data_IF_319915604974
#
_entry.id   IF_319915604974
#
_cell.length_a   1.000
_cell.length_b   1.000
_cell.length_c   1.000
_cell.angle_alpha   90.00
_cell.angle_beta   90.00
_cell.angle_gamma   90.00
#
_symmetry.space_group_name_H-M   'P 1'
#
loop_
_entity.id
_entity.type
_entity.pdbx_description
1 polymer ?
#
# COMPACT_ATOMS: atom_id res chain seq x y z
N UNK A 1 -10.32 -62.67 -55.27
CA UNK A 1 -11.07 -61.55 -55.45
C UNK A 1 -11.95 -61.79 -54.96
N UNK A 2 -11.63 -61.14 -53.43
CA UNK A 2 -12.60 -59.89 -53.74
C UNK A 2 -14.41 -59.54 -53.44
N UNK A 3 -14.57 -59.73 -52.12
CA UNK A 3 -14.85 -59.30 -50.82
C UNK A 3 -16.78 -59.29 -51.23
N UNK A 4 -17.22 -58.61 -49.96
CA UNK A 4 -17.30 -58.60 -48.63
C UNK A 4 -18.30 -59.01 -47.85
N UNK A 5 -18.80 -59.31 -46.81
CA UNK A 5 -18.91 -59.35 -45.54
C UNK A 5 -19.67 -58.17 -44.98
N UNK A 6 -20.58 -57.58 -44.46
CA UNK A 6 -20.99 -56.58 -43.87
C UNK A 6 -21.53 -56.54 -42.24
N UNK A 7 -20.75 -56.67 -41.71
CA UNK A 7 -21.17 -57.19 -40.22
C UNK A 7 -21.27 -55.25 -39.74
N UNK A 8 -22.89 -55.53 -39.25
CA UNK A 8 -23.40 -53.99 -38.96
C UNK A 8 -22.63 -54.13 -37.16
N UNK A 9 -22.30 -53.03 -36.95
CA UNK A 9 -21.58 -53.20 -35.43
C UNK A 9 -22.73 -52.14 -34.95
N UNK A 10 -23.63 -52.90 -33.51
CA UNK A 10 -24.29 -52.46 -33.22
C UNK A 10 -23.64 -52.11 -31.69
N UNK A 11 -23.60 -50.60 -31.84
CA UNK A 11 -22.70 -50.05 -31.31
C UNK A 11 -23.78 -48.91 -29.99
N UNK A 12 -24.27 -50.17 -28.95
CA UNK A 12 -24.89 -50.18 -27.96
C UNK A 12 -24.22 -48.97 -26.96
N UNK A 13 -24.77 -47.66 -27.29
CA UNK A 13 -24.80 -46.50 -26.63
C UNK A 13 -25.35 -47.11 -25.26
N UNK A 14 -24.75 -47.58 -24.60
CA UNK A 14 -25.24 -47.29 -22.88
C UNK A 14 -25.23 -46.10 -22.82
N UNK A 15 -26.10 -45.20 -21.76
CA UNK A 15 -26.35 -44.04 -21.50
C UNK A 15 -25.72 -44.42 -20.23
N UNK A 16 -24.79 -43.57 -20.04
CA UNK A 16 -23.99 -42.98 -18.97
C UNK A 16 -25.19 -42.64 -17.48
N UNK A 17 -25.41 -43.19 -16.33
CA UNK A 17 -26.52 -42.77 -15.49
C UNK A 17 -25.82 -41.02 -15.08
N UNK A 18 -26.92 -40.07 -15.19
CA UNK A 18 -26.63 -38.80 -15.04
C UNK A 18 -25.87 -38.76 -13.59
N UNK A 19 -24.34 -38.28 -13.79
CA UNK A 19 -24.06 -38.16 -12.75
C UNK A 19 -24.64 -36.75 -12.26
N UNK A 20 -25.09 -37.29 -11.10
CA UNK A 20 -25.37 -35.89 -10.16
C UNK A 20 -24.55 -34.57 -9.79
N UNK A 21 -24.62 -33.72 -10.79
CA UNK A 21 -23.84 -32.85 -10.78
C UNK A 21 -23.91 -31.93 -9.52
N UNK A 22 -23.62 -32.92 -8.73
CA UNK A 22 -23.07 -31.85 -7.17
C UNK A 22 -23.01 -30.00 -7.58
N UNK A 23 -23.87 -29.73 -7.32
CA UNK A 23 -24.02 -28.53 -7.21
C UNK A 23 -23.05 -27.71 -6.76
N UNK A 24 -21.43 -27.93 -7.40
CA UNK A 24 -20.84 -26.65 -7.13
C UNK A 24 -21.88 -25.31 -7.75
N UNK A 25 -22.30 -24.90 -6.84
CA UNK A 25 -23.02 -23.54 -6.57
C UNK A 25 -21.73 -22.76 -6.44
N UNK A 26 -21.72 -21.70 -7.05
CA UNK A 26 -20.50 -20.88 -7.04
C UNK A 26 -20.29 -20.40 -6.00
N UNK A 27 -19.53 -20.63 -4.90
CA UNK A 27 -19.20 -20.16 -3.91
C UNK A 27 -18.87 -18.60 -4.08
N UNK A 28 -18.37 -17.93 -5.15
CA UNK A 28 -18.75 -16.67 -5.55
C UNK A 28 -19.78 -15.92 -5.15
N UNK A 29 -21.13 -16.46 -4.83
CA UNK A 29 -21.99 -15.61 -4.69
C UNK A 29 -22.22 -15.49 -2.87
N UNK A 30 -21.74 -15.90 -2.68
CA UNK A 30 -21.10 -15.40 -0.79
C UNK A 30 -19.62 -14.66 -0.78
N UNK A 31 -20.09 -13.46 -1.61
CA UNK A 31 -19.10 -12.39 -1.14
C UNK A 31 -19.31 -12.31 0.00
N UNK A 32 -18.11 -12.50 1.01
CA UNK A 32 -17.79 -11.89 2.01
C UNK A 32 -17.79 -10.51 1.95
N UNK A 33 -19.11 -9.59 1.30
CA UNK A 33 -18.65 -8.38 1.83
C UNK A 33 -18.17 -7.59 3.28
N UNK A 34 -17.37 -7.94 3.82
CA UNK A 34 -16.92 -6.90 4.68
C UNK A 34 -17.44 -5.82 4.41
N UNK A 35 -18.50 -5.11 5.42
CA UNK A 35 -18.84 -3.93 5.19
C UNK A 35 -18.03 -2.68 4.71
N UNK A 36 -18.26 -1.90 3.46
CA UNK A 36 -17.08 -1.37 3.03
C UNK A 36 -16.32 -0.17 3.59
N UNK A 37 -17.48 0.26 5.09
CA UNK A 37 -17.17 1.09 5.63
C UNK A 37 -16.12 0.77 7.21
N UNK A 38 -16.00 -0.62 7.66
CA UNK A 38 -15.35 -1.31 8.69
C UNK A 38 -13.77 -1.56 8.07
N UNK A 39 -13.59 -1.80 6.74
CA UNK A 39 -12.09 -1.69 6.32
C UNK A 39 -11.73 -0.42 5.71
N UNK A 40 -12.05 0.47 5.53
CA UNK A 40 -12.08 1.98 5.47
C UNK A 40 -11.42 2.67 6.50
N UNK A 41 -12.46 2.24 7.96
CA UNK A 41 -12.14 3.06 8.94
C UNK A 41 -11.08 2.31 9.77
N UNK A 42 -10.28 1.00 9.27
CA UNK A 42 -9.61 0.34 9.89
C UNK A 42 -7.89 1.06 9.36
N UNK A 43 -8.20 1.38 7.77
CA UNK A 43 -7.36 1.71 7.26
C UNK A 43 -6.69 3.07 7.17
N UNK A 44 -7.56 4.10 7.41
CA UNK A 44 -7.04 5.44 7.50
C UNK A 44 -5.42 5.24 8.93
N UNK A 45 -6.20 4.96 10.06
CA UNK A 45 -5.34 4.95 11.38
C UNK A 45 -4.43 4.09 10.84
N UNK A 46 -3.80 2.62 9.62
CA UNK A 46 -2.99 2.44 9.86
C UNK A 46 -2.28 3.42 8.91
N UNK A 47 -2.67 3.97 7.62
CA UNK A 47 -1.60 5.04 7.23
C UNK A 47 -1.40 6.40 8.04
N UNK A 48 -2.19 6.50 9.06
CA UNK A 48 -1.42 7.70 9.89
C UNK A 48 -0.23 6.95 10.34
N UNK A 49 -0.37 5.49 11.07
CA UNK A 49 0.67 5.41 11.65
C UNK A 49 1.82 4.94 10.73
N UNK A 50 1.85 4.58 9.65
CA UNK A 50 2.60 3.89 8.64
C UNK A 50 3.14 5.64 8.06
N UNK A 51 2.16 6.63 8.16
CA UNK A 51 3.46 7.93 7.83
C UNK A 51 3.68 8.74 8.84
N UNK A 52 3.38 8.07 9.77
CA UNK A 52 4.13 8.60 11.31
C UNK A 52 5.58 9.38 10.86
N UNK A 53 6.68 8.78 10.76
CA UNK A 53 7.78 9.55 10.37
C UNK A 53 7.80 10.69 9.90
N UNK A 54 7.14 10.56 8.62
CA UNK A 54 7.03 11.80 7.49
C UNK A 54 6.40 12.94 8.38
N UNK A 55 5.17 12.75 8.99
CA UNK A 55 4.45 13.79 9.49
C UNK A 55 5.55 14.62 10.54
N UNK A 56 6.08 13.42 11.62
CA UNK A 56 7.49 13.72 12.42
C UNK A 56 8.67 14.95 11.79
N UNK A 57 8.92 14.60 10.99
CA UNK A 57 9.75 15.23 10.23
C UNK A 57 8.89 16.68 9.59
N UNK A 58 7.97 16.87 9.05
CA UNK A 58 7.20 17.72 8.53
C UNK A 58 6.71 18.47 9.56
N UNK A 59 6.37 18.14 10.92
CA UNK A 59 6.11 18.77 11.74
C UNK A 59 7.71 19.53 12.72
N UNK A 60 8.46 18.87 12.68
CA UNK A 60 9.67 19.55 13.16
C UNK A 60 10.68 20.58 12.15
N UNK A 61 10.11 20.28 10.91
CA UNK A 61 10.34 21.64 10.05
C UNK A 61 9.55 22.67 10.04
N UNK A 62 8.57 22.47 10.65
CA UNK A 62 7.29 23.56 10.49
C UNK A 62 8.17 24.26 11.69
N UNK A 63 8.10 23.56 12.93
CA UNK A 63 7.96 24.54 14.12
C UNK A 63 9.37 24.83 14.42
N UNK A 64 10.67 24.55 13.94
CA UNK A 64 11.89 24.91 13.92
C UNK A 64 12.41 25.87 12.63
N UNK A 65 11.31 26.40 11.50
CA UNK A 65 11.37 27.17 10.53
C UNK A 65 12.57 26.72 9.71
N UNK A 66 12.21 25.44 9.26
CA UNK A 66 13.42 24.29 8.23
C UNK A 66 14.72 23.91 9.16
N UNK A 67 14.40 23.50 10.51
CA UNK A 67 15.47 23.44 11.22
C UNK A 67 16.42 24.66 11.65
N UNK A 68 15.89 25.18 11.37
CA UNK A 68 16.88 26.99 12.05
C UNK A 68 16.89 27.63 13.55
N UNK A 69 15.91 26.33 14.21
CA UNK A 69 15.91 27.11 15.83
C UNK A 69 15.86 25.31 16.87
N UNK A 70 17.34 25.39 17.74
CA UNK A 70 16.89 24.18 18.58
C UNK A 70 15.60 24.22 18.90
N UNK A 71 15.45 23.12 18.88
CA UNK A 71 13.59 22.72 19.54
C UNK A 71 13.35 21.06 19.98
N UNK A 72 12.74 20.79 21.36
CA UNK A 72 12.95 20.02 22.01
C UNK A 72 11.81 18.65 20.54
N UNK A 73 11.09 19.29 19.67
CA UNK A 73 10.13 18.81 18.83
C UNK A 73 11.07 17.70 17.94
N UNK A 74 12.22 18.45 17.26
CA UNK A 74 13.54 17.23 16.70
C UNK A 74 13.74 16.39 17.42
N UNK A 75 13.52 15.95 19.27
CA UNK A 75 14.24 14.52 19.60
C UNK A 75 12.84 13.81 19.34
N UNK A 76 11.11 14.23 18.84
CA UNK A 76 10.24 13.45 18.21
C UNK A 76 10.66 12.78 16.88
N UNK A 77 11.62 13.43 16.43
CA UNK A 77 11.39 13.15 15.30
C UNK A 77 12.77 12.13 14.70
N UNK A 78 13.67 12.30 16.15
CA UNK A 78 14.49 11.28 16.21
C UNK A 78 14.44 10.15 16.45
N UNK A 79 13.05 10.26 17.56
CA UNK A 79 12.94 8.66 18.30
C UNK A 79 11.99 7.96 17.20
N UNK A 80 11.93 8.61 16.16
CA UNK A 80 10.81 7.64 14.80
C UNK A 80 12.21 7.64 14.32
N UNK A 81 13.68 7.63 14.31
CA UNK A 81 15.01 6.90 13.50
C UNK A 81 14.71 5.61 14.89
N UNK A 82 14.35 5.65 16.09
CA UNK A 82 14.61 4.01 16.41
C UNK A 82 14.29 2.68 15.48
N UNK A 83 14.74 1.71 15.87
CA UNK A 83 14.95 0.04 15.27
C UNK A 83 13.44 -0.08 15.09
N UNK A 84 12.46 0.57 16.13
CA UNK A 84 11.16 -0.18 16.91
C UNK A 84 10.41 0.62 15.62
N UNK A 85 10.59 1.91 14.91
CA UNK A 85 9.88 2.14 14.32
C UNK A 85 10.30 1.77 12.52
N UNK A 86 11.22 1.64 12.39
CA UNK A 86 11.87 0.91 11.13
C UNK A 86 11.64 -0.06 10.74
N UNK A 87 11.02 -1.20 12.25
CA UNK A 87 10.77 -2.49 11.63
C UNK A 87 8.91 -2.01 11.89
N UNK A 88 8.56 -1.46 12.67
CA UNK A 88 7.00 -1.35 12.61
C UNK A 88 6.72 -1.10 10.92
N UNK A 89 7.41 0.59 10.48
CA UNK A 89 7.22 0.62 9.20
C UNK A 89 7.28 -0.56 8.33
N UNK A 90 8.33 -1.18 8.50
CA UNK A 90 8.36 -2.35 7.15
C UNK A 90 7.60 -3.23 7.25
N UNK A 91 6.73 -3.87 8.97
CA UNK A 91 5.62 -4.61 8.58
C UNK A 91 4.66 -4.04 8.16
N UNK A 92 4.38 -2.76 8.16
CA UNK A 92 3.00 -2.00 7.77
C UNK A 92 2.95 -1.91 6.24
N UNK A 93 4.31 -0.66 5.96
CA UNK A 93 4.59 -1.21 4.61
C UNK A 93 4.45 -2.35 3.42
N UNK A 94 5.18 -3.56 3.89
CA UNK A 94 5.20 -4.41 3.36
C UNK A 94 4.23 -5.54 3.41
N UNK A 95 3.42 -5.80 4.53
CA UNK A 95 1.97 -6.22 4.38
C UNK A 95 0.76 -5.40 4.20
N UNK A 96 0.54 -4.84 5.31
CA UNK A 96 -0.89 -4.16 5.75
C UNK A 96 -1.01 -3.15 4.52
N UNK A 97 -0.02 -2.36 3.81
CA UNK A 97 -0.62 -1.43 2.84
C UNK A 97 -0.63 -2.13 1.93
N UNK A 98 0.01 -2.73 0.97
CA UNK A 98 -0.36 -3.20 -0.66
C UNK A 98 -1.68 -4.01 -0.14
N UNK A 99 -1.75 -4.70 0.96
CA UNK A 99 -3.26 -5.82 1.03
C UNK A 99 -4.26 -4.74 0.93
N UNK A 100 -4.54 -3.93 1.87
CA UNK A 100 -5.73 -2.91 2.78
C UNK A 100 -5.53 -2.01 1.05
N UNK A 101 -4.75 -1.53 0.09
CA UNK A 101 -5.03 -1.13 -0.71
C UNK A 101 -5.83 -1.92 -2.13
N UNK A 102 -5.02 -3.29 -1.76
CA UNK A 102 -6.43 -4.18 -3.17
C UNK A 102 -7.42 -4.46 -2.53
N UNK A 103 -7.78 -4.24 -1.57
CA UNK A 103 -8.86 -4.98 -0.77
C UNK A 103 -10.05 -3.34 -0.95
N UNK A 104 -9.53 -1.99 -0.82
CA UNK A 104 -9.66 -1.17 -0.80
C UNK A 104 -10.19 -0.34 -2.38
N UNK A 105 -9.42 -1.14 -3.18
CA UNK A 105 -9.61 -0.62 -4.73
C UNK A 105 -10.57 -1.60 -5.39
N UNK A 106 -11.80 -1.12 -5.37
CA UNK A 106 -12.68 -1.67 -6.80
C UNK A 106 -12.38 -1.65 -7.77
N UNK A 107 -12.88 -2.72 -8.58
CA UNK A 107 -12.94 -2.90 -10.06
C UNK A 107 -14.36 -2.38 -10.60
N UNK A 108 -13.46 -1.18 -11.33
CA UNK A 108 -14.88 -0.54 -12.18
C UNK A 108 -14.60 -1.00 -13.38
N UNK A 109 -15.96 -0.96 -14.56
CA UNK A 109 -15.67 -0.89 -15.89
C UNK A 109 -15.11 0.87 -16.30
N UNK A 110 -14.80 0.88 -17.26
CA UNK A 110 -13.84 2.13 -17.28
C UNK A 110 -15.54 3.12 -17.84
N UNK A 111 -16.84 3.02 -17.89
CA UNK A 111 -17.30 3.65 -18.14
C UNK A 111 -18.20 3.86 -16.59
N UNK A 112 -18.02 3.24 -15.40
CA UNK A 112 -18.25 3.29 -14.08
C UNK A 112 -17.80 4.63 -13.56
N UNK A 113 -18.72 5.19 -12.66
CA UNK A 113 -18.28 6.29 -11.46
C UNK A 113 -17.34 5.40 -11.03
N UNK A 114 -15.89 5.94 -10.58
CA UNK A 114 -14.80 5.49 -9.25
C UNK A 114 -15.63 6.08 -8.16
N UNK A 115 -15.71 5.03 -7.12
CA UNK A 115 -16.51 4.76 -6.01
C UNK A 115 -15.57 6.04 -5.18
N UNK A 116 -16.21 6.34 -4.07
CA UNK A 116 -15.85 7.70 -3.76
C UNK A 116 -14.68 7.44 -2.08
N UNK A 117 -14.79 5.75 -1.99
CA UNK A 117 -13.77 5.26 -1.10
C UNK A 117 -11.99 5.17 -1.74
N UNK A 118 -12.21 4.70 -3.12
CA UNK A 118 -11.28 4.37 -3.97
C UNK A 118 -10.00 6.04 -4.62
N UNK A 119 -11.11 6.57 -4.20
CA UNK A 119 -10.84 8.47 -4.88
C UNK A 119 -10.26 9.00 -3.67
N UNK A 120 -10.84 8.64 -2.50
CA UNK A 120 -10.30 8.81 -1.33
C UNK A 120 -8.94 8.82 -0.92
N UNK A 121 -8.65 7.45 -0.89
CA UNK A 121 -7.70 6.64 -0.96
C UNK A 121 -6.74 7.12 -1.86
N UNK A 122 -6.69 7.43 -3.14
CA UNK A 122 -5.99 7.57 -4.12
C UNK A 122 -5.35 9.31 -3.85
N UNK A 123 -6.51 10.17 -3.13
CA UNK A 123 -5.83 11.58 -2.67
C UNK A 123 -4.99 11.78 -1.54
N UNK A 124 -5.39 11.14 -0.74
CA UNK A 124 -4.83 10.44 -0.11
C UNK A 124 -3.13 10.44 0.05
N UNK A 125 -3.15 9.24 -1.02
CA UNK A 125 -1.31 8.96 -1.18
C UNK A 125 -0.97 9.60 -1.74
N UNK A 126 -1.65 10.40 -2.87
CA UNK A 126 -0.81 11.38 -3.92
C UNK A 126 -0.66 12.90 -2.51
N UNK A 127 -1.29 12.78 -2.07
CA UNK A 127 -1.06 14.25 -0.80
C UNK A 127 0.19 13.80 0.11
N UNK A 128 0.33 12.82 0.38
CA UNK A 128 0.86 12.23 1.44
C UNK A 128 2.62 12.05 0.11
N UNK A 129 2.34 12.15 -0.79
CA UNK A 129 3.58 11.83 -1.95
C UNK A 129 4.14 13.22 -2.34
N UNK A 130 3.16 13.89 -2.01
CA UNK A 130 3.78 15.29 -2.12
C UNK A 130 4.82 15.67 -1.26
N UNK A 131 3.94 15.82 -0.09
CA UNK A 131 4.52 15.65 1.19
C UNK A 131 5.73 15.60 1.49
N UNK A 132 5.98 14.08 0.90
CA UNK A 132 7.11 13.01 1.33
C UNK A 132 8.46 14.24 -0.09
N UNK A 133 7.76 14.46 -0.85
CA UNK A 133 8.49 15.07 -2.02
C UNK A 133 8.87 16.64 -1.59
N UNK A 134 8.49 16.88 -1.23
CA UNK A 134 8.49 18.22 -0.35
C UNK A 134 9.73 18.44 0.89
N UNK A 135 9.03 17.41 1.53
CA UNK A 135 10.09 16.84 2.49
C UNK A 135 11.55 16.68 2.65
N UNK A 136 11.61 15.88 1.06
CA UNK A 136 12.45 15.29 0.89
C UNK A 136 13.61 16.96 0.47
N UNK A 137 12.98 17.78 -0.75
CA UNK A 137 13.73 18.96 -0.62
C UNK A 137 14.29 20.00 0.72
N UNK A 138 13.26 19.61 1.55
CA UNK A 138 13.40 20.69 3.02
C UNK A 138 14.24 20.36 3.73
N UNK A 139 14.78 18.66 3.58
CA UNK A 139 15.83 18.21 4.49
C UNK A 139 17.24 18.10 3.66
N UNK A 140 17.26 18.03 2.39
CA UNK A 140 18.13 18.48 1.51
C UNK A 140 19.11 20.00 1.51
N UNK A 141 17.89 20.89 1.48
CA UNK A 141 18.33 22.03 1.40
C UNK A 141 18.89 22.77 2.64
N UNK A 142 18.51 22.16 3.68
CA UNK A 142 19.13 22.16 5.37
C UNK A 142 19.57 21.05 5.88
N UNK A 143 20.89 20.67 4.82
CA UNK A 143 21.52 19.32 6.00
C UNK A 143 22.48 19.56 6.40
N UNK A 144 23.37 20.76 6.60
CA UNK A 144 24.19 21.24 7.26
C UNK A 144 23.55 21.48 8.54
N UNK A 145 22.49 21.71 8.40
CA UNK A 145 21.67 22.53 10.00
C UNK A 145 21.36 21.22 10.97
N UNK A 146 20.95 20.28 9.57
CA UNK A 146 20.37 18.84 10.48
C UNK A 146 21.90 18.38 11.17
N UNK A 147 22.60 18.05 10.36
CA UNK A 147 23.90 17.57 11.12
C UNK A 147 24.55 18.04 11.78
N UNK A 148 24.03 19.32 12.91
CA UNK A 148 24.34 19.48 14.09
C UNK A 148 23.26 19.15 15.15
N UNK A 149 22.59 18.61 14.44
CA UNK A 149 21.58 16.81 15.44
C UNK A 149 21.66 15.67 15.16
N UNK A 150 22.86 15.64 14.69
CA UNK A 150 23.20 14.38 14.68
C UNK A 150 22.77 13.78 16.21
N UNK A 151 22.61 12.55 16.83
CA UNK A 151 21.97 12.14 17.91
C UNK A 151 22.75 10.37 17.76
N UNK A 152 22.54 9.76 18.94
CA UNK A 152 22.07 8.56 19.20
C UNK A 152 21.17 7.91 19.81
N UNK A 153 20.73 7.09 18.91
CA UNK A 153 19.65 6.47 19.16
C UNK A 153 19.86 4.87 19.17
N UNK A 154 19.32 3.73 20.18
CA UNK A 154 19.54 2.49 20.38
C UNK A 154 21.17 2.45 20.45
N UNK A 155 21.97 3.44 20.84
CA UNK A 155 23.28 3.39 21.41
C UNK A 155 24.20 3.68 20.11
N UNK A 156 23.36 3.58 18.54
CA UNK A 156 23.99 3.58 17.44
C UNK A 156 23.60 5.35 16.93
N UNK A 157 25.41 6.09 16.25
CA UNK A 157 24.95 7.47 15.66
C UNK A 157 24.26 7.37 14.81
N UNK A 158 23.39 8.20 14.68
CA UNK A 158 22.52 8.32 13.68
C UNK A 158 22.79 9.77 13.24
N UNK A 159 22.72 10.02 11.95
CA UNK A 159 23.11 10.56 11.09
C UNK A 159 21.64 11.47 10.47
N UNK A 160 20.83 12.46 10.98
CA UNK A 160 19.42 13.08 10.78
C UNK A 160 19.33 13.46 9.59
N UNK A 161 20.42 13.94 8.77
CA UNK A 161 20.02 14.49 7.27
C UNK A 161 20.02 13.05 6.39
N UNK A 162 20.85 12.08 6.80
CA UNK A 162 21.21 10.58 6.22
C UNK A 162 19.99 10.25 6.50
N UNK A 163 19.20 10.28 7.51
CA UNK A 163 17.84 9.36 8.07
C UNK A 163 16.88 9.64 7.13
N UNK A 164 16.39 11.09 7.54
CA UNK A 164 15.59 11.96 7.13
C UNK A 164 15.36 11.68 5.52
N UNK A 165 16.75 11.59 4.41
CA UNK A 165 16.69 11.47 3.01
C UNK A 165 16.28 10.03 2.84
N UNK A 166 16.76 9.65 3.91
CA UNK A 166 16.57 7.67 2.95
C UNK A 166 15.10 7.17 2.94
N UNK A 167 14.75 7.91 4.35
CA UNK A 167 13.03 8.15 4.97
C UNK A 167 12.61 8.36 4.05
N UNK A 168 12.21 9.89 2.99
CA UNK A 168 11.53 10.20 2.60
C UNK A 168 11.37 9.98 0.91
N UNK A 169 13.25 9.37 0.61
CA UNK A 169 13.31 8.38 -0.75
C UNK A 169 12.23 7.28 -0.54
N UNK A 170 12.23 6.60 0.21
CA UNK A 170 11.87 5.24 0.50
C UNK A 170 9.96 5.49 -0.07
N UNK A 171 9.66 6.22 1.23
CA UNK A 171 8.26 6.58 1.05
C UNK A 171 7.63 6.96 -0.13
N UNK A 172 8.69 8.03 -0.92
CA UNK A 172 8.19 8.48 -2.13
C UNK A 172 8.27 6.88 -3.01
N UNK A 173 9.31 6.20 -3.26
CA UNK A 173 8.84 5.39 -4.06
C UNK A 173 8.23 3.66 -3.93
N UNK A 174 7.55 3.73 -2.44
CA UNK A 174 6.44 3.28 -1.59
C UNK A 174 5.07 3.80 -2.30
N UNK A 175 4.78 4.91 -2.14
CA UNK A 175 3.54 5.95 -2.43
C UNK A 175 3.50 5.77 -4.07
N UNK A 176 4.50 5.57 -5.16
CA UNK A 176 4.50 5.79 -6.25
C UNK A 176 3.78 4.51 -6.99
N UNK A 177 4.71 2.97 -5.95
CA UNK A 177 3.81 1.80 -6.66
C UNK A 177 2.35 1.72 -5.94
N UNK A 178 2.09 2.26 -4.76
CA UNK A 178 0.36 2.52 -4.07
C UNK A 178 -0.06 2.65 -5.16
N UNK A 179 -0.24 4.34 -5.12
CA UNK A 179 -0.68 4.59 -6.42
C UNK A 179 -0.83 4.19 -7.87
N UNK A 180 0.29 3.74 -8.38
CA UNK A 180 0.14 2.79 -9.61
C UNK A 180 -1.02 1.31 -9.43
N UNK A 181 -0.78 0.93 -8.24
CA UNK A 181 -1.70 0.10 -8.02
C UNK A 181 -3.05 -0.01 -7.88
N UNK A 182 -3.40 1.30 -7.55
CA UNK A 182 -4.86 2.03 -7.31
C UNK A 182 -5.55 1.96 -8.80
N UNK A 183 -4.40 2.83 -9.25
CA UNK A 183 -4.74 2.93 -10.88
C UNK A 183 -5.35 1.88 -11.80
N UNK A 184 -3.84 1.06 -11.76
CA UNK A 184 -3.72 -0.41 -12.36
C UNK A 184 -5.13 -1.52 -12.11
N UNK A 185 -5.09 -1.37 -10.57
CA UNK A 185 -6.78 -1.91 -10.09
C UNK A 185 -7.99 -1.48 -10.84
N UNK A 186 -7.63 0.28 -10.89
CA UNK A 186 -9.01 0.51 -11.30
C UNK A 186 -9.58 0.41 -13.07
N UNK A 187 -7.93 0.54 -13.32
CA UNK A 187 -8.48 0.69 -14.94
C UNK A 187 -8.49 -0.90 -15.39
N UNK A 188 -8.18 -1.72 -15.07
CA UNK A 188 -8.46 -3.49 -15.31
C UNK A 188 -9.58 -3.23 -16.29
N UNK A 189 -10.00 -3.81 -17.99
CA UNK A 189 -10.27 -4.06 -18.38
C UNK A 189 -10.84 -5.25 -18.35
#
# INVERSE_FOLDING_TARGET
MATGTKEEGVGARVPLPPVKAIALAPLQSRGFRLPDLGITWILYPILVVYFLPILAIAWAAIITDGFAADNVSLSFAQVMASDFYGALRQTIGVIFVPFLTAYAVKIVSAEARIPISTAALFYILLSFFVLTVVMYGVVDVNRERLAHYDTTVDGKQVSLPVFFRAATTTYAKELLAYIAIVLGISLKK
#
